data_IF_338292583234
#
_entry.id   IF_338292583234
#
_cell.length_a   1.000
_cell.length_b   1.000
_cell.length_c   1.000
_cell.angle_alpha   90.00
_cell.angle_beta   90.00
_cell.angle_gamma   90.00
#
_symmetry.space_group_name_H-M   'P 1'
#
loop_
_entity.id
_entity.type
_entity.pdbx_description
1 polymer ?
#
# COMPACT_ATOMS: atom_id res chain seq x y z
N UNK A 1 -49.50 -10.39 1.91
CA UNK A 1 -48.86 -10.42 2.97
C UNK A 1 -47.99 -11.09 2.89
N UNK A 2 -46.54 -11.08 2.67
CA UNK A 2 -45.48 -12.01 2.73
C UNK A 2 -44.47 -10.54 3.06
N UNK A 3 -43.88 -10.75 4.57
CA UNK A 3 -42.62 -10.08 4.92
C UNK A 3 -41.56 -10.92 4.38
N UNK A 4 -40.53 -10.22 4.22
CA UNK A 4 -38.86 -10.15 3.86
C UNK A 4 -38.07 -9.65 5.00
N UNK A 5 -38.22 -10.70 6.10
CA UNK A 5 -37.58 -10.58 7.49
C UNK A 5 -35.61 -11.04 6.93
N UNK A 6 -34.92 -10.08 7.37
CA UNK A 6 -33.68 -9.94 6.87
C UNK A 6 -33.02 -11.39 8.07
N UNK A 7 -32.03 -12.04 7.49
CA UNK A 7 -31.25 -12.99 7.96
C UNK A 7 -30.10 -12.89 8.81
N UNK A 8 -30.19 -12.62 10.77
CA UNK A 8 -29.43 -12.92 11.06
C UNK A 8 -27.79 -12.89 11.40
N UNK A 9 -26.79 -11.90 11.67
CA UNK A 9 -26.15 -12.64 12.22
C UNK A 9 -25.05 -13.98 12.43
N UNK A 10 -24.17 -14.22 11.31
CA UNK A 10 -22.90 -14.61 11.03
C UNK A 10 -22.03 -14.80 12.07
N UNK A 11 -22.38 -15.54 13.33
CA UNK A 11 -21.26 -16.04 14.52
C UNK A 11 -21.15 -17.65 14.04
N UNK A 12 -19.93 -17.85 14.01
CA UNK A 12 -19.61 -18.96 13.83
C UNK A 12 -18.17 -19.27 14.55
N UNK A 13 -17.75 -19.19 16.01
CA UNK A 13 -16.55 -19.59 16.63
C UNK A 13 -16.39 -21.15 16.13
N UNK A 14 -15.03 -21.27 15.48
CA UNK A 14 -14.87 -22.58 14.88
C UNK A 14 -14.31 -23.13 16.48
N UNK A 15 -15.54 -24.04 17.10
CA UNK A 15 -14.65 -24.65 18.16
C UNK A 15 -13.63 -25.56 18.07
N UNK A 16 -12.92 -25.70 18.84
CA UNK A 16 -11.47 -26.26 18.76
C UNK A 16 -11.71 -27.84 18.80
N UNK A 17 -13.15 -28.27 18.78
CA UNK A 17 -13.48 -29.47 18.48
C UNK A 17 -13.12 -30.16 17.11
N UNK A 18 -13.84 -28.97 15.89
CA UNK A 18 -14.14 -29.24 14.31
C UNK A 18 -12.86 -29.26 13.99
N UNK A 19 -11.80 -29.46 14.40
CA UNK A 19 -10.22 -30.15 13.45
C UNK A 19 -10.80 -31.49 12.89
N UNK A 20 -10.09 -32.21 12.14
CA UNK A 20 -10.00 -33.53 11.31
C UNK A 20 -9.50 -34.45 12.82
N UNK A 21 -9.67 -35.35 13.32
CA UNK A 21 -9.45 -36.18 14.63
C UNK A 21 -9.05 -37.18 13.63
N UNK A 22 -7.41 -36.97 13.66
CA UNK A 22 -6.91 -38.60 13.15
C UNK A 22 -6.44 -38.99 14.55
N UNK A 23 -6.82 -40.42 14.52
CA UNK A 23 -6.25 -41.17 15.62
C UNK A 23 -5.08 -41.57 15.59
N UNK A 24 -4.93 -40.46 16.69
CA UNK A 24 -3.09 -40.89 17.43
C UNK A 24 -3.22 -40.67 18.61
N UNK A 25 -3.02 -42.08 19.14
CA UNK A 25 -3.17 -42.58 20.73
C UNK A 25 -1.56 -41.88 20.80
N UNK A 26 -1.38 -40.51 21.32
CA UNK A 26 -0.45 -39.97 21.90
C UNK A 26 -0.76 -38.48 22.15
N UNK A 27 0.01 -38.11 23.20
CA UNK A 27 -0.21 -36.87 23.62
C UNK A 27 -0.55 -35.85 22.47
N UNK A 28 -1.18 -35.23 22.37
CA UNK A 28 -1.28 -33.71 20.96
C UNK A 28 -0.38 -32.87 21.31
N UNK A 29 0.66 -32.64 20.86
CA UNK A 29 1.57 -31.97 20.91
C UNK A 29 0.77 -30.44 20.80
N UNK A 30 0.25 -29.89 21.98
CA UNK A 30 -0.52 -28.72 22.40
C UNK A 30 0.35 -27.68 22.12
N UNK A 31 1.27 -27.14 21.78
CA UNK A 31 2.19 -26.25 21.69
C UNK A 31 1.33 -25.20 20.70
N UNK A 32 1.29 -24.18 20.84
CA UNK A 32 1.12 -22.96 20.32
C UNK A 32 1.84 -23.00 19.10
N UNK A 33 2.70 -23.04 19.25
CA UNK A 33 3.32 -23.00 18.05
C UNK A 33 3.49 -24.31 16.71
N UNK A 34 3.14 -25.56 17.36
CA UNK A 34 2.89 -26.93 16.58
C UNK A 34 1.24 -25.90 15.99
N UNK A 35 0.19 -25.69 16.99
CA UNK A 35 -0.90 -25.46 16.13
C UNK A 35 -1.12 -24.19 15.25
N UNK A 36 0.00 -23.53 15.40
CA UNK A 36 0.49 -22.39 14.30
C UNK A 36 0.95 -23.09 13.06
N UNK A 37 1.95 -23.75 13.11
CA UNK A 37 2.35 -24.29 11.86
C UNK A 37 1.73 -25.31 11.17
N UNK A 38 0.32 -25.98 11.94
CA UNK A 38 -0.75 -26.74 11.74
C UNK A 38 -1.42 -25.84 10.52
N UNK A 39 -1.47 -24.79 11.30
CA UNK A 39 -2.58 -23.80 10.51
C UNK A 39 -1.78 -23.17 9.32
N UNK A 40 -0.48 -22.34 8.77
CA UNK A 40 0.44 -22.22 8.30
C UNK A 40 0.34 -23.11 6.97
N UNK A 41 0.51 -24.36 7.32
CA UNK A 41 0.46 -25.41 6.13
C UNK A 41 -0.56 -25.59 5.45
N UNK A 42 -1.85 -25.75 6.12
CA UNK A 42 -3.09 -25.84 5.49
C UNK A 42 -3.52 -24.76 4.64
N UNK A 43 -3.01 -23.46 5.11
CA UNK A 43 -3.33 -22.59 4.42
C UNK A 43 -2.55 -22.03 3.10
N UNK A 44 -1.02 -22.60 2.96
CA UNK A 44 -0.24 -22.85 2.16
C UNK A 44 -0.66 -24.30 0.70
N UNK A 45 -1.26 -25.30 1.45
CA UNK A 45 -1.99 -26.13 0.51
C UNK A 45 -2.78 -25.59 -0.17
N UNK A 46 -3.82 -25.02 0.81
CA UNK A 46 -4.68 -24.31 0.32
C UNK A 46 -4.82 -23.31 -1.17
N UNK A 47 -3.66 -22.29 -1.24
CA UNK A 47 -3.07 -21.42 -2.16
C UNK A 47 -2.42 -22.06 -2.84
N UNK A 48 -1.70 -23.24 -2.82
CA UNK A 48 -0.95 -24.27 -4.13
C UNK A 48 -2.12 -24.78 -5.01
N UNK A 49 -3.32 -24.99 -4.47
CA UNK A 49 -3.91 -25.94 -5.10
C UNK A 49 -4.74 -24.88 -6.35
N UNK A 50 -5.47 -23.45 -5.37
CA UNK A 50 -5.98 -22.21 -5.86
C UNK A 50 -4.80 -21.77 -7.23
N UNK A 51 -3.70 -21.61 -6.88
CA UNK A 51 -2.50 -20.88 -7.61
C UNK A 51 -2.59 -21.98 -8.80
N UNK A 52 -2.54 -23.53 -8.61
CA UNK A 52 -2.20 -24.16 -9.84
C UNK A 52 -3.41 -24.29 -10.56
N UNK A 53 -4.62 -24.08 -10.16
CA UNK A 53 -5.49 -24.55 -10.46
C UNK A 53 -5.82 -23.05 -11.79
N UNK A 54 -5.14 -22.00 -11.73
CA UNK A 54 -5.44 -20.71 -11.83
C UNK A 54 -4.26 -20.55 -13.13
N UNK A 55 -4.28 -21.03 -14.41
CA UNK A 55 -3.57 -20.79 -15.46
C UNK A 55 -3.03 -19.40 -16.04
N UNK A 56 -3.70 -18.14 -14.96
CA UNK A 56 -3.27 -16.89 -15.61
C UNK A 56 -1.65 -16.59 -15.41
N UNK A 57 -0.64 -16.02 -16.06
CA UNK A 57 0.13 -15.87 -15.73
C UNK A 57 0.56 -15.06 -14.76
N UNK A 58 -0.68 -13.94 -14.43
CA UNK A 58 -0.12 -12.92 -12.80
C UNK A 58 -0.64 -13.37 -11.69
N UNK A 59 -0.99 -14.82 -11.35
CA UNK A 59 -1.30 -15.39 -10.45
C UNK A 59 0.22 -16.03 -9.99
N UNK A 60 0.26 -15.46 -8.39
CA UNK A 60 1.00 -15.71 -7.85
C UNK A 60 1.72 -17.44 -7.16
N UNK A 61 2.31 -18.11 -7.71
CA UNK A 61 3.00 -19.55 -7.40
C UNK A 61 3.95 -19.89 -6.72
N UNK A 62 3.88 -18.78 -5.57
CA UNK A 62 4.67 -18.49 -5.22
C UNK A 62 4.52 -17.69 -3.47
N UNK A 63 3.89 -18.42 -2.68
CA UNK A 63 3.50 -18.11 -1.20
C UNK A 63 4.20 -16.76 -0.94
N UNK A 64 4.83 -17.12 -0.67
CA UNK A 64 5.61 -15.54 0.03
C UNK A 64 6.87 -15.50 0.24
N UNK A 65 7.30 -15.56 -1.27
CA UNK A 65 8.32 -14.84 -1.99
C UNK A 65 9.47 -15.13 -3.08
N UNK A 66 9.66 -14.49 -4.61
CA UNK A 66 10.68 -14.80 -4.50
C UNK A 66 11.66 -14.74 -4.35
N UNK A 67 13.12 -15.70 -4.70
CA UNK A 67 14.25 -15.40 -3.95
C UNK A 67 14.51 -13.74 -4.37
N UNK A 68 14.69 -13.51 -5.64
CA UNK A 68 15.02 -12.24 -6.11
C UNK A 68 14.86 -11.16 -5.13
N UNK A 69 14.44 -11.26 -4.89
CA UNK A 69 13.25 -9.99 -3.87
C UNK A 69 13.96 -10.10 -2.26
N UNK A 70 15.10 -9.06 -2.28
CA UNK A 70 15.56 -8.58 -0.82
C UNK A 70 14.27 -9.08 0.12
N UNK A 71 15.13 -9.20 1.24
CA UNK A 71 14.26 -9.39 2.40
C UNK A 71 14.56 -7.85 3.19
N UNK A 72 12.76 -7.08 3.23
CA UNK A 72 12.61 -6.59 4.08
C UNK A 72 12.90 -6.66 5.43
N UNK A 73 13.74 -6.35 6.17
CA UNK A 73 13.97 -6.58 7.47
C UNK A 73 13.14 -5.43 8.00
N UNK A 74 11.80 -6.02 8.81
CA UNK A 74 11.00 -4.72 9.35
C UNK A 74 11.50 -3.85 10.44
N UNK A 75 12.54 -4.76 10.85
CA UNK A 75 13.16 -3.65 12.18
C UNK A 75 14.35 -3.14 11.71
N UNK A 76 15.28 -2.25 10.31
CA UNK A 76 15.96 -1.16 10.72
C UNK A 76 15.54 0.11 10.27
N UNK A 77 14.55 0.01 8.74
CA UNK A 77 14.46 1.13 8.62
C UNK A 77 13.46 1.61 7.29
N UNK A 78 12.28 0.83 8.22
CA UNK A 78 10.89 1.16 7.92
C UNK A 78 10.46 2.91 7.42
N UNK A 79 10.26 2.99 6.34
CA UNK A 79 9.66 4.44 6.06
C UNK A 79 8.73 5.37 7.44
N UNK A 80 7.98 4.35 8.13
CA UNK A 80 7.26 4.44 9.02
C UNK A 80 7.57 4.90 10.15
N UNK A 81 8.80 3.90 10.90
CA UNK A 81 9.30 4.30 12.18
C UNK A 81 9.96 5.59 11.45
N UNK A 82 10.76 5.89 10.99
CA UNK A 82 11.05 7.20 10.94
C UNK A 82 10.14 8.64 10.71
N UNK A 83 9.36 7.97 10.42
CA UNK A 83 7.76 9.15 9.89
C UNK A 83 6.82 9.23 11.08
N UNK A 84 7.45 8.11 12.21
CA UNK A 84 6.58 8.38 13.75
C UNK A 84 6.40 9.42 14.50
N UNK A 85 5.46 9.52 14.74
CA UNK A 85 4.89 10.95 15.77
C UNK A 85 4.60 12.03 14.63
N UNK A 86 4.51 12.19 13.52
CA UNK A 86 4.21 13.01 12.40
C UNK A 86 2.87 12.69 11.74
N UNK A 87 1.51 12.64 12.00
CA UNK A 87 0.66 11.11 11.12
C UNK A 87 0.42 12.14 9.94
N UNK A 88 0.72 13.55 10.12
CA UNK A 88 0.12 14.41 8.84
C UNK A 88 1.30 13.82 7.92
N UNK A 89 2.41 14.09 8.00
CA UNK A 89 3.75 13.79 7.06
C UNK A 89 3.90 12.07 6.97
N UNK A 90 3.61 11.36 7.63
CA UNK A 90 3.08 9.45 7.43
C UNK A 90 1.96 9.98 6.47
N UNK A 91 0.75 10.34 5.93
CA UNK A 91 -0.23 10.26 5.46
C UNK A 91 0.07 10.90 3.91
N UNK A 92 1.14 11.79 4.07
CA UNK A 92 1.36 12.58 2.63
C UNK A 92 2.27 11.76 2.15
N UNK A 93 3.39 11.37 2.98
CA UNK A 93 4.56 10.31 2.49
C UNK A 93 3.82 8.99 1.81
N UNK A 94 2.56 8.24 2.51
CA UNK A 94 2.24 7.22 1.94
C UNK A 94 1.39 7.86 0.38
N UNK A 95 0.54 8.95 0.27
CA UNK A 95 0.03 9.19 -0.93
C UNK A 95 1.11 9.29 -1.91
N UNK A 96 1.96 9.88 -1.41
CA UNK A 96 2.86 9.93 -2.97
C UNK A 96 3.58 8.42 -3.29
N UNK A 97 4.59 7.76 -2.53
CA UNK A 97 4.60 6.46 -2.84
C UNK A 97 3.85 5.69 -3.25
N UNK A 98 2.56 5.20 -2.98
CA UNK A 98 1.43 5.05 -3.45
C UNK A 98 0.59 5.47 -4.67
N UNK A 99 1.08 6.64 -5.15
CA UNK A 99 0.66 7.34 -5.89
C UNK A 99 -1.10 7.26 -5.60
N UNK A 100 -1.45 7.98 -4.52
CA UNK A 100 -2.82 7.87 -4.37
C UNK A 100 -3.04 9.47 -3.68
N UNK A 101 -1.92 10.45 -3.95
CA UNK A 101 -2.71 11.66 -3.55
C UNK A 101 -3.84 12.19 -4.55
N UNK A 102 -4.02 13.66 -3.73
CA UNK A 102 -5.56 13.97 -4.54
C UNK A 102 -5.16 15.12 -5.77
N UNK A 103 -4.01 14.74 -6.85
CA UNK A 103 -3.38 15.19 -7.24
C UNK A 103 -4.66 14.79 -8.60
N UNK A 104 -3.85 15.84 -9.66
CA UNK A 104 -4.85 15.69 -11.00
C UNK A 104 -5.05 14.57 -11.47
N UNK A 105 -3.56 13.79 -11.64
CA UNK A 105 -3.69 12.45 -12.53
C UNK A 105 -4.60 11.30 -11.67
N UNK A 106 -4.65 11.35 -10.58
CA UNK A 106 -5.70 10.44 -9.22
C UNK A 106 -7.17 10.98 -9.59
N UNK A 107 -7.18 12.50 -10.12
CA UNK A 107 -8.80 12.55 -9.75
C UNK A 107 -9.43 12.16 -11.62
N UNK A 108 -8.38 12.18 -12.46
CA UNK A 108 -8.50 11.82 -13.62
C UNK A 108 -9.01 10.29 -13.70
N UNK A 109 -7.88 9.70 -13.46
CA UNK A 109 -7.81 7.96 -13.06
C UNK A 109 -9.51 7.46 -12.25
N UNK A 110 -9.44 7.93 -10.97
CA UNK A 110 -10.76 7.52 -10.18
C UNK A 110 -11.81 8.14 -9.80
N UNK A 111 -11.92 9.84 -10.23
CA UNK A 111 -13.31 10.25 -10.24
C UNK A 111 -13.27 11.18 -11.56
N UNK A 112 -13.30 10.33 -12.93
CA UNK A 112 -13.56 11.10 -14.11
C UNK A 112 -14.80 11.41 -14.55
N UNK A 113 -15.54 11.29 -13.86
CA UNK A 113 -17.32 11.62 -13.97
C UNK A 113 -17.36 13.13 -12.68
N UNK A 114 -16.30 13.04 -11.97
CA UNK A 114 -16.61 14.00 -10.67
C UNK A 114 -16.31 15.41 -11.79
N UNK A 115 -15.39 15.74 -13.10
CA UNK A 115 -15.54 17.02 -13.19
C UNK A 115 -14.86 18.00 -12.12
N UNK A 116 -13.84 17.45 -12.06
CA UNK A 116 -12.66 17.93 -11.01
C UNK A 116 -11.61 18.48 -11.81
N UNK A 117 -11.00 19.52 -11.51
CA UNK A 117 -9.90 20.39 -11.92
C UNK A 117 -8.88 19.05 -11.82
N UNK A 118 -7.76 19.36 -12.88
CA UNK A 118 -6.68 18.22 -12.93
C UNK A 118 -5.80 18.99 -13.22
N UNK A 119 -5.43 20.63 -13.51
CA UNK A 119 -4.00 21.02 -13.78
C UNK A 119 -3.47 21.70 -12.73
N UNK A 120 -1.93 21.60 -12.69
CA UNK A 120 -1.48 22.55 -11.14
C UNK A 120 -1.60 23.66 -11.55
N UNK A 121 -2.07 25.04 -10.80
CA UNK A 121 -2.14 26.65 -10.66
C UNK A 121 -1.34 26.95 -9.94
N UNK A 122 -0.55 26.05 -9.20
CA UNK A 122 0.51 26.89 -8.15
C UNK A 122 1.66 27.25 -8.32
N UNK A 123 2.10 27.35 -10.02
CA UNK A 123 3.27 27.41 -10.11
C UNK A 123 3.22 28.56 -10.90
N UNK A 124 4.61 29.28 -11.36
CA UNK A 124 4.81 29.95 -12.52
C UNK A 124 4.39 29.29 -13.87
N UNK A 125 4.07 30.42 -14.93
CA UNK A 125 4.03 29.46 -16.58
C UNK A 125 2.47 29.74 -16.71
N UNK A 126 2.17 28.73 -17.41
CA UNK A 126 1.18 27.75 -18.20
C UNK A 126 0.71 26.54 -17.30
N UNK A 127 -0.58 26.45 -17.16
CA UNK A 127 -1.08 25.67 -16.42
C UNK A 127 -0.34 23.84 -16.93
N UNK A 128 0.13 23.14 -15.59
CA UNK A 128 0.43 22.21 -16.16
C UNK A 128 -0.03 20.88 -15.36
N UNK A 129 -0.62 19.65 -15.98
CA UNK A 129 -0.97 18.57 -15.34
C UNK A 129 -0.29 17.82 -14.17
N UNK A 130 -1.54 17.84 -13.20
CA UNK A 130 -0.86 18.05 -12.02
C UNK A 130 -0.80 16.42 -11.84
N UNK A 131 0.78 15.97 -11.88
CA UNK A 131 1.47 14.58 -11.69
C UNK A 131 2.21 14.67 -10.61
N UNK A 132 2.26 13.22 -9.79
CA UNK A 132 3.36 13.46 -8.86
C UNK A 132 4.96 13.53 -9.72
N UNK A 133 5.67 13.13 -10.68
CA UNK A 133 6.20 13.73 -11.33
C UNK A 133 6.63 15.37 -11.59
N UNK A 134 5.49 15.71 -11.57
CA UNK A 134 5.35 17.38 -11.75
C UNK A 134 5.58 18.12 -10.59
N UNK A 135 4.87 17.63 -9.22
CA UNK A 135 4.91 18.08 -7.89
C UNK A 135 6.23 17.96 -7.49
N UNK A 136 7.01 16.38 -7.58
CA UNK A 136 8.10 15.63 -7.19
C UNK A 136 10.06 16.76 -8.08
N UNK A 137 9.37 17.08 -9.28
CA UNK A 137 10.39 17.12 -10.00
C UNK A 137 10.28 18.66 -10.41
N UNK A 138 9.56 19.02 -11.06
CA UNK A 138 9.11 20.00 -12.22
C UNK A 138 8.46 21.48 -11.46
N UNK A 139 7.59 21.36 -10.79
CA UNK A 139 6.72 22.34 -10.50
C UNK A 139 7.63 23.55 -9.41
N UNK A 140 7.78 24.68 -10.06
CA UNK A 140 8.47 25.79 -9.13
C UNK A 140 7.80 26.17 -7.70
N UNK A 141 6.53 25.93 -7.46
CA UNK A 141 5.98 26.35 -6.42
C UNK A 141 6.73 25.80 -4.83
N UNK A 142 7.36 24.28 -5.57
CA UNK A 142 8.27 23.52 -4.53
C UNK A 142 9.76 23.66 -4.09
N UNK A 143 10.15 23.85 -3.19
CA UNK A 143 11.55 23.57 -2.26
C UNK A 143 12.25 22.57 -2.65
N UNK A 144 13.47 22.10 -3.45
CA UNK A 144 13.81 21.26 -3.67
C UNK A 144 15.50 21.27 -3.56
N UNK A 145 16.03 20.54 -2.60
CA UNK A 145 17.57 20.10 -2.46
C UNK A 145 18.25 19.24 -3.05
N UNK A 146 17.66 18.26 -3.61
CA UNK A 146 17.94 16.92 -4.15
C UNK A 146 17.81 17.23 -5.61
N UNK A 147 18.76 16.64 -6.48
CA UNK A 147 19.22 17.11 -7.99
C UNK A 147 18.53 15.53 -8.85
N UNK A 148 17.65 15.67 -8.15
CA UNK A 148 16.75 13.86 -9.50
C UNK A 148 16.24 14.53 -10.42
N UNK A 149 16.13 14.36 -11.22
CA UNK A 149 15.33 14.97 -12.67
C UNK A 149 13.68 13.82 -12.88
N UNK A 150 14.21 12.39 -12.27
CA UNK A 150 12.62 11.89 -12.75
C UNK A 150 12.40 10.56 -11.67
N UNK A 151 11.46 10.01 -11.53
CA UNK A 151 11.01 9.20 -11.05
C UNK A 151 12.33 7.41 -10.85
N UNK A 152 12.82 7.62 -11.80
CA UNK A 152 13.66 6.46 -12.57
C UNK A 152 14.90 7.19 -11.70
N UNK A 153 15.81 8.03 -11.75
CA UNK A 153 16.78 8.94 -11.12
C UNK A 153 16.76 8.46 -9.24
N UNK A 154 15.12 9.22 -8.84
CA UNK A 154 15.30 9.12 -7.43
C UNK A 154 15.27 7.86 -6.94
N UNK A 155 14.72 6.88 -8.00
CA UNK A 155 14.80 5.14 -7.34
C UNK A 155 15.79 4.42 -7.62
N UNK A 156 16.58 5.31 -7.78
CA UNK A 156 18.81 4.71 -8.33
C UNK A 156 19.37 4.98 -6.94
N UNK A 157 18.56 6.16 -6.37
CA UNK A 157 19.53 7.10 -5.33
C UNK A 157 19.83 5.95 -4.00
N UNK A 158 20.28 6.00 -3.30
CA UNK A 158 20.93 5.41 -2.29
C UNK A 158 19.57 5.15 -0.77
N UNK A 159 18.77 5.88 -0.49
CA UNK A 159 17.34 6.12 0.14
C UNK A 159 16.70 7.18 -0.50
N UNK A 160 15.68 6.59 -1.57
CA UNK A 160 14.74 7.94 -2.45
C UNK A 160 13.66 7.59 -1.17
N UNK A 161 13.50 7.12 -0.24
CA UNK A 161 12.68 7.55 1.12
C UNK A 161 13.08 8.48 2.17
N UNK A 162 14.15 8.83 1.96
CA UNK A 162 14.63 9.52 3.04
C UNK A 162 14.59 11.19 2.05
N UNK A 163 14.84 10.73 0.56
CA UNK A 163 14.59 12.64 -0.15
C UNK A 163 13.00 12.75 -0.47
N UNK A 164 12.23 11.81 -0.63
CA UNK A 164 10.72 11.78 -0.37
C UNK A 164 10.27 12.47 0.96
N UNK A 165 10.84 11.93 1.89
CA UNK A 165 10.71 12.37 3.20
C UNK A 165 11.57 13.84 3.79
N UNK A 166 12.37 14.38 3.15
CA UNK A 166 13.15 16.03 2.95
C UNK A 166 12.16 16.65 2.17
N UNK A 167 11.89 16.16 0.86
CA UNK A 167 10.90 17.21 0.49
C UNK A 167 9.56 17.49 1.10
N UNK A 168 8.71 16.47 1.65
CA UNK A 168 7.52 16.75 2.46
C UNK A 168 8.18 17.01 3.61
N UNK A 169 8.76 17.56 4.43
CA UNK A 169 9.02 18.16 5.57
C UNK A 169 9.32 19.92 5.21
N UNK A 170 10.23 19.99 3.83
CA UNK A 170 10.32 21.38 3.31
C UNK A 170 9.21 21.80 2.99
N UNK A 171 8.08 20.92 2.16
CA UNK A 171 7.18 21.43 1.59
C UNK A 171 5.73 20.96 2.41
N UNK A 172 5.09 21.45 3.40
CA UNK A 172 4.21 20.92 4.10
C UNK A 172 3.18 21.24 3.42
N UNK A 173 2.71 21.53 2.20
CA UNK A 173 0.96 21.11 1.58
C UNK A 173 1.54 20.32 0.86
N UNK A 174 2.50 19.65 0.10
CA UNK A 174 2.59 18.82 -0.95
C UNK A 174 2.33 17.81 -0.49
N UNK A 175 1.55 17.26 -1.61
CA UNK A 175 0.55 15.80 -1.60
C UNK A 175 -0.73 15.86 -0.78
N UNK A 176 -0.68 17.13 -0.12
CA UNK A 176 -1.86 17.14 0.72
C UNK A 176 -3.18 17.44 0.05
N UNK A 177 -4.65 17.93 0.24
CA UNK A 177 -5.78 18.41 0.04
C UNK A 177 -5.56 19.67 -0.26
N UNK A 178 -4.92 20.68 0.05
CA UNK A 178 -4.37 22.27 0.54
C UNK A 178 -3.89 22.36 -1.17
N UNK A 179 -3.04 21.68 -1.65
CA UNK A 179 -2.48 22.27 -3.03
C UNK A 179 -2.77 20.99 -3.98
N UNK A 180 -4.37 20.31 -3.87
CA UNK A 180 -4.89 19.74 -4.74
C UNK A 180 -5.60 20.80 -5.65
N UNK A 181 -5.71 20.56 -6.99
CA UNK A 181 -6.03 21.34 -8.43
C UNK A 181 -7.50 22.03 -7.86
N UNK A 182 -7.53 23.20 -7.32
CA UNK A 182 -8.88 23.94 -7.55
C UNK A 182 -8.61 24.54 -8.83
N UNK A 183 -10.46 25.51 -8.87
CA UNK A 183 -10.84 26.04 -10.13
C UNK A 183 -11.75 27.18 -9.65
#
# INVERSE_FOLDING_TARGET
MVSLECPAYFKARTHVLDLPRDEHHGQLATSYAYVQSNVTQSVLGEWDELAGANTAKYWGRTHLRHPAFRRLTHTKSYPLKRLGGRPTLTARFIRCIENHAPTGWYRDRFRPRANEPTMCTLHDGPPAYHTREHVLFHCNHYVRKYKHSSIEDLLGSMDPFYDIQCFLTDNPTAFSFDDAPDG
#
